data_IF_732035090093
#
_entry.id   IF_732035090093
#
_cell.length_a   1.000
_cell.length_b   1.000
_cell.length_c   1.000
_cell.angle_alpha   90.00
_cell.angle_beta   90.00
_cell.angle_gamma   90.00
#
_symmetry.space_group_name_H-M   'P 1'
#
loop_
_entity.id
_entity.type
_entity.pdbx_description
1 polymer ?
#
# COMPACT_ATOMS: atom_id res chain seq x y z
N UNK A 1 9.46 20.93 -19.68
CA UNK A 1 9.97 19.98 -19.21
C UNK A 1 9.49 18.71 -20.27
N UNK A 2 10.84 17.96 -20.84
CA UNK A 2 10.12 16.78 -21.37
C UNK A 2 10.14 15.81 -20.22
N UNK A 3 8.77 15.65 -20.14
CA UNK A 3 8.54 14.02 -19.09
C UNK A 3 8.85 12.94 -19.95
N UNK A 4 9.81 12.30 -19.40
CA UNK A 4 9.87 10.76 -20.02
C UNK A 4 9.14 9.90 -20.07
N UNK A 5 7.80 9.73 -20.45
CA UNK A 5 7.22 8.40 -20.25
C UNK A 5 7.42 6.98 -20.53
N UNK A 6 8.23 6.91 -20.50
CA UNK A 6 9.50 5.38 -21.01
C UNK A 6 9.16 4.76 -19.50
N UNK A 7 9.13 5.80 -18.34
CA UNK A 7 9.28 4.97 -17.09
C UNK A 7 8.00 5.20 -16.38
N UNK A 8 6.95 5.52 -17.26
CA UNK A 8 5.17 5.10 -16.69
C UNK A 8 4.68 4.47 -16.24
N UNK A 9 5.16 2.82 -17.04
CA UNK A 9 4.77 1.65 -16.49
C UNK A 9 5.55 1.34 -15.13
N UNK A 10 6.95 1.62 -14.59
CA UNK A 10 7.66 1.29 -14.07
C UNK A 10 7.15 1.88 -12.50
N UNK A 11 6.41 3.04 -12.84
CA UNK A 11 6.23 3.96 -11.54
C UNK A 11 4.86 3.67 -11.53
N UNK A 12 3.79 3.11 -11.97
CA UNK A 12 2.54 2.19 -12.05
C UNK A 12 2.54 1.02 -11.40
N UNK A 13 3.47 0.15 -11.53
CA UNK A 13 4.02 -0.90 -11.43
C UNK A 13 4.51 -0.42 -9.59
N UNK A 14 5.09 -0.03 -9.42
CA UNK A 14 5.77 0.17 -7.98
C UNK A 14 4.48 0.50 -7.15
N UNK A 15 3.82 2.06 -7.67
CA UNK A 15 2.54 2.23 -6.96
C UNK A 15 1.67 1.26 -6.55
N UNK A 16 1.76 -0.19 -7.57
CA UNK A 16 0.69 -0.84 -6.86
C UNK A 16 0.90 -1.96 -6.02
N UNK A 17 2.93 -2.09 -6.07
CA UNK A 17 3.25 -3.36 -5.29
C UNK A 17 3.41 -2.41 -4.03
N UNK A 18 3.93 -1.36 -3.39
CA UNK A 18 3.63 -0.41 -2.54
C UNK A 18 2.04 -0.30 -1.89
N UNK A 19 0.92 -0.36 -2.68
CA UNK A 19 -0.37 -0.78 -2.36
C UNK A 19 -0.47 -2.21 -1.54
N UNK A 20 -0.11 -2.97 -2.33
CA UNK A 20 -0.23 -4.39 -2.34
C UNK A 20 0.52 -5.10 -0.47
N UNK A 21 1.75 -4.47 -0.57
CA UNK A 21 2.60 -4.39 0.92
C UNK A 21 1.40 -3.56 1.98
N UNK A 22 1.59 -2.06 1.31
CA UNK A 22 1.30 -1.82 2.50
C UNK A 22 0.24 -1.95 3.10
N UNK A 23 -1.21 -2.73 2.72
CA UNK A 23 -2.28 -2.73 3.02
C UNK A 23 -1.99 -4.43 3.66
N UNK A 24 -1.22 -4.83 2.85
CA UNK A 24 -0.86 -6.03 3.69
C UNK A 24 -0.30 -6.89 4.95
N UNK A 25 0.39 -5.36 5.08
CA UNK A 25 1.25 -5.64 6.70
C UNK A 25 0.13 -5.26 7.61
N UNK A 26 -0.83 -4.94 7.39
CA UNK A 26 -1.96 -4.41 7.90
C UNK A 26 -2.95 -5.47 8.29
N UNK A 27 -3.33 -6.22 6.66
CA UNK A 27 -4.02 -7.27 6.21
C UNK A 27 -4.10 -8.69 6.62
N UNK A 28 -3.75 -9.24 8.18
CA UNK A 28 -3.48 -10.17 8.61
C UNK A 28 -3.79 -10.67 9.90
N UNK A 29 -4.14 -11.82 10.27
CA UNK A 29 -4.51 -11.85 11.61
C UNK A 29 -3.64 -11.88 12.92
N UNK A 30 -2.52 -11.39 12.93
CA UNK A 30 -1.26 -10.75 13.66
C UNK A 30 -1.53 -9.24 14.23
N UNK A 31 -1.78 -8.23 13.26
CA UNK A 31 -2.12 -7.32 12.92
C UNK A 31 -3.77 -7.02 13.78
N UNK A 32 -4.53 -7.91 13.34
CA UNK A 32 -5.79 -8.11 13.89
C UNK A 32 -5.98 -8.29 15.32
N UNK A 33 -5.07 -9.22 16.04
CA UNK A 33 -5.26 -9.18 17.02
C UNK A 33 -3.99 -8.35 17.99
N UNK A 34 -3.34 -8.01 17.20
CA UNK A 34 -2.28 -7.17 18.10
C UNK A 34 -1.98 -5.91 16.70
N UNK A 35 -2.54 -4.55 17.38
CA UNK A 35 -2.36 -3.53 16.19
C UNK A 35 -0.51 -3.08 16.45
N UNK A 36 -0.25 -3.27 16.89
CA UNK A 36 1.38 -3.32 17.53
C UNK A 36 2.14 -4.55 16.40
N UNK A 37 1.94 -5.46 15.68
CA UNK A 37 2.22 -6.27 14.74
C UNK A 37 1.94 -5.53 13.81
N UNK A 38 1.20 -4.80 13.33
CA UNK A 38 0.42 -3.75 12.30
C UNK A 38 1.54 -3.23 12.01
N UNK A 39 1.93 -2.34 13.09
CA UNK A 39 2.55 -0.94 13.01
C UNK A 39 4.01 -1.71 12.77
N UNK A 40 4.49 -2.67 13.23
CA UNK A 40 6.26 -3.33 13.12
C UNK A 40 6.15 -4.24 11.36
N UNK A 41 4.82 -4.87 11.00
CA UNK A 41 5.15 -5.02 9.82
C UNK A 41 5.30 -4.00 8.58
N UNK A 42 4.24 -2.84 9.38
CA UNK A 42 4.15 -1.40 8.33
C UNK A 42 5.62 -1.19 8.21
N UNK A 43 6.28 -0.94 9.40
CA UNK A 43 7.59 -0.16 9.56
C UNK A 43 8.18 -0.91 8.77
N UNK A 44 9.01 -2.00 8.86
CA UNK A 44 9.75 -2.66 7.65
C UNK A 44 9.78 -3.05 6.79
N UNK A 45 7.89 -3.17 6.57
CA UNK A 45 7.80 -3.04 4.41
C UNK A 45 8.22 -1.32 4.14
N UNK A 46 8.34 -0.34 5.19
CA UNK A 46 8.50 0.84 4.29
C UNK A 46 9.71 0.83 4.45
N UNK A 47 10.82 0.59 5.06
CA UNK A 47 12.10 0.61 4.99
C UNK A 47 12.48 -0.34 3.79
N UNK A 48 11.73 -1.50 3.23
CA UNK A 48 11.96 -2.21 1.82
C UNK A 48 11.49 -1.73 1.21
N UNK A 49 10.38 -0.73 0.41
CA UNK A 49 9.89 -0.19 0.00
C UNK A 49 10.91 1.13 -0.58
N UNK A 50 11.50 1.68 0.73
CA UNK A 50 12.79 2.55 0.09
C UNK A 50 13.85 2.06 -0.65
N UNK A 51 14.30 0.72 0.16
CA UNK A 51 15.54 -0.10 -0.52
C UNK A 51 15.31 -0.17 -2.13
N UNK A 52 13.89 -0.64 -2.22
CA UNK A 52 13.46 -1.38 -3.39
C UNK A 52 13.45 0.23 -4.78
N UNK A 53 12.57 1.21 -4.26
CA UNK A 53 12.37 2.73 -4.96
C UNK A 53 14.24 2.75 -5.31
N UNK A 54 15.36 3.16 -4.47
CA UNK A 54 16.16 3.20 -4.63
C UNK A 54 16.85 2.60 -5.98
N UNK A 55 16.95 1.21 -5.74
CA UNK A 55 17.19 -0.10 -6.63
C UNK A 55 16.70 0.12 -8.26
N UNK A 56 15.31 0.96 -7.92
CA UNK A 56 14.18 0.50 -9.52
C UNK A 56 15.28 2.14 -9.76
N UNK A 57 15.23 2.89 -9.00
CA UNK A 57 16.22 4.28 -9.95
C UNK A 57 17.59 3.83 -10.13
N UNK A 58 18.69 3.09 -9.68
CA UNK A 58 19.20 2.83 -9.84
C UNK A 58 19.68 2.09 -11.51
N UNK A 59 18.62 1.13 -11.46
CA UNK A 59 18.82 0.54 -12.48
C UNK A 59 18.03 1.01 -13.89
N UNK A 60 17.58 2.21 -13.86
CA UNK A 60 16.92 2.57 -14.19
C UNK A 60 18.34 4.05 -15.26
N UNK A 61 18.54 4.49 -13.84
CA UNK A 61 19.47 5.76 -14.16
C UNK A 61 21.10 5.19 -15.35
N UNK A 62 21.02 3.75 -14.96
CA UNK A 62 22.06 2.88 -15.71
C UNK A 62 24.23 3.40 -15.12
N UNK A 63 23.80 4.19 -13.83
CA UNK A 63 24.62 4.71 -12.96
C UNK A 63 25.33 3.22 -11.90
N UNK A 64 26.67 2.68 -11.79
CA UNK A 64 26.96 1.87 -11.91
C UNK A 64 27.50 2.20 -9.71
N UNK A 65 26.90 2.98 -9.51
CA UNK A 65 27.22 3.40 -8.00
C UNK A 65 26.60 2.60 -6.92
N UNK A 66 27.66 2.09 -6.13
CA UNK A 66 26.37 1.12 -4.66
C UNK A 66 25.12 1.73 -4.41
N UNK A 67 24.12 0.47 -4.33
CA UNK A 67 23.18 0.63 -3.64
C UNK A 67 23.12 1.85 -2.13
N UNK A 68 23.81 1.46 -1.25
CA UNK A 68 24.40 2.62 -0.59
C UNK A 68 24.41 3.55 -0.68
N UNK A 69 25.30 3.96 -1.91
CA UNK A 69 25.40 5.54 -2.19
C UNK A 69 24.40 5.99 -2.91
N UNK A 70 23.81 5.66 -3.75
CA UNK A 70 22.32 5.89 -4.17
C UNK A 70 21.44 6.54 -3.16
N UNK A 71 21.17 5.55 -2.12
CA UNK A 71 20.30 5.59 -0.87
C UNK A 71 20.74 7.17 0.00
N UNK A 72 22.06 7.22 -0.10
CA UNK A 72 22.81 8.31 0.44
C UNK A 72 22.33 9.59 -0.35
N UNK A 73 22.28 9.19 -1.76
CA UNK A 73 22.96 10.53 -2.55
C UNK A 73 21.25 10.95 -3.29
N UNK A 74 20.68 10.32 -3.26
CA UNK A 74 19.27 10.48 -3.07
C UNK A 74 18.64 11.49 -2.65
N UNK A 75 18.46 12.63 -3.18
CA UNK A 75 17.22 14.04 -2.30
C UNK A 75 16.60 13.69 -1.42
N UNK A 76 16.78 14.06 -0.44
CA UNK A 76 15.78 13.59 1.26
C UNK A 76 14.17 13.77 0.78
N UNK A 77 14.25 14.76 -0.01
CA UNK A 77 12.71 14.69 -0.42
C UNK A 77 12.14 13.62 -1.04
N UNK A 78 12.84 13.23 -2.20
CA UNK A 78 12.10 11.82 -3.00
C UNK A 78 12.03 10.69 -1.81
N UNK A 79 12.95 10.45 -1.17
CA UNK A 79 12.58 9.52 0.04
C UNK A 79 11.15 10.01 0.85
N UNK A 80 11.39 11.44 1.18
CA UNK A 80 9.68 11.79 2.15
C UNK A 80 9.02 11.55 1.21
N UNK A 81 8.63 11.75 0.47
CA UNK A 81 7.54 11.83 -1.08
C UNK A 81 7.03 10.21 -1.35
N UNK A 82 7.99 9.03 -1.46
CA UNK A 82 7.60 7.53 -1.53
C UNK A 82 7.28 7.05 -0.21
N UNK A 83 7.70 7.46 1.07
CA UNK A 83 7.07 7.11 2.73
C UNK A 83 5.93 7.75 2.86
N UNK A 84 5.51 8.95 2.30
CA UNK A 84 4.17 9.62 2.81
C UNK A 84 2.93 8.74 1.64
N UNK A 85 3.71 8.90 0.24
CA UNK A 85 2.55 8.00 -0.86
C UNK A 85 2.33 6.51 0.00
N UNK A 86 3.29 5.98 0.67
CA UNK A 86 3.64 4.79 1.27
C UNK A 86 2.02 4.90 2.78
N UNK A 87 2.23 5.77 3.03
CA UNK A 87 1.54 5.42 4.36
C UNK A 87 0.24 6.32 3.69
N UNK A 88 -0.14 7.11 3.23
CA UNK A 88 -1.14 7.69 2.45
C UNK A 88 -2.34 6.37 2.23
N UNK A 89 -1.36 5.31 0.98
CA UNK A 89 -1.68 4.07 0.00
C UNK A 89 -2.01 2.76 1.18
N UNK A 90 -2.09 3.16 2.47
CA UNK A 90 -1.78 1.88 3.49
C UNK A 90 -3.04 2.32 4.02
N UNK A 91 -3.65 3.47 3.78
CA UNK A 91 -4.82 4.47 5.33
C UNK A 91 -6.20 2.93 5.11
N UNK A 92 -6.56 2.14 3.83
CA UNK A 92 -8.06 1.16 4.11
C UNK A 92 -7.51 0.27 4.98
N UNK A 93 -6.30 -0.41 4.94
CA UNK A 93 -6.06 -1.76 5.82
C UNK A 93 -5.37 -1.46 7.18
N UNK A 94 -4.88 -0.36 7.06
CA UNK A 94 -4.96 0.63 8.85
C UNK A 94 -6.11 1.00 9.42
N UNK A 95 -6.72 1.60 8.97
CA UNK A 95 -7.99 2.15 9.38
C UNK A 95 -9.12 1.18 9.79
N UNK A 96 -8.80 -0.05 9.03
CA UNK A 96 -9.91 -1.57 9.15
C UNK A 96 -9.25 -2.18 10.21
N UNK A 97 -8.33 -2.01 10.60
CA UNK A 97 -7.68 -2.88 11.78
C UNK A 97 -7.63 -1.97 13.18
N UNK A 98 -7.18 -0.85 12.96
CA UNK A 98 -7.74 0.45 13.85
C UNK A 98 -8.36 0.58 14.60
N UNK A 99 -9.42 0.76 13.83
CA UNK A 99 -11.48 0.63 14.31
C UNK A 99 -12.38 -0.51 14.11
N UNK A 100 -11.02 -1.86 14.10
CA UNK A 100 -11.72 -3.31 14.17
C UNK A 100 -13.12 -3.42 13.48
N UNK A 101 -12.70 -3.19 12.39
CA UNK A 101 -14.21 -3.19 11.18
C UNK A 101 -13.86 -4.88 11.07
N UNK A 102 -15.07 -5.46 10.07
CA UNK A 102 -14.64 -6.70 9.82
C UNK A 102 -14.02 -7.04 8.61
N UNK A 103 -13.89 -8.29 8.29
CA UNK A 103 -13.23 -8.74 7.34
C UNK A 103 -13.64 -8.31 6.15
N UNK A 104 -15.01 -8.24 5.83
CA UNK A 104 -15.91 -7.84 4.73
C UNK A 104 -15.77 -6.03 4.14
N UNK A 105 -15.85 -5.66 5.40
CA UNK A 105 -15.63 -4.04 5.18
C UNK A 105 -14.29 -3.96 4.86
N UNK A 106 -13.38 -4.51 5.37
CA UNK A 106 -11.66 -4.33 4.81
C UNK A 106 -11.36 -4.33 3.63
N UNK A 107 -12.14 -5.70 3.36
CA UNK A 107 -12.07 -6.35 1.71
C UNK A 107 -12.34 -5.44 0.59
N UNK A 108 -13.74 -4.51 1.32
CA UNK A 108 -14.44 -3.79 0.27
C UNK A 108 -13.36 -2.60 0.23
N UNK A 109 -13.14 -2.05 1.46
CA UNK A 109 -12.18 -0.54 1.43
C UNK A 109 -11.06 -0.83 0.50
N UNK A 110 -10.56 -1.75 0.43
CA UNK A 110 -9.37 -2.57 0.25
C UNK A 110 -9.06 -1.79 -1.65
N UNK A 111 -9.94 -3.55 -1.82
CA UNK A 111 -10.32 -3.41 -3.19
C UNK A 111 -11.26 -2.18 -4.24
N UNK A 112 -11.52 -1.40 -3.61
CA UNK A 112 -12.73 -0.81 -3.58
C UNK A 112 -11.56 0.73 -3.97
N UNK A 113 -10.73 1.25 -3.03
CA UNK A 113 -9.46 2.16 -3.27
C UNK A 113 -9.14 1.70 -4.17
N UNK A 114 -8.35 0.17 -4.64
CA UNK A 114 -7.88 -0.36 -5.70
C UNK A 114 -8.29 0.27 -7.23
N UNK A 115 -9.88 0.24 -7.20
CA UNK A 115 -10.54 0.39 -8.50
C UNK A 115 -10.48 1.95 -8.71
N UNK A 116 -10.72 2.54 -7.98
CA UNK A 116 -10.97 4.03 -7.71
C UNK A 116 -9.90 4.60 -7.96
N UNK A 117 -8.29 4.39 -7.33
CA UNK A 117 -7.13 5.02 -7.74
C UNK A 117 -6.37 4.46 -8.98
N UNK A 118 -6.20 2.94 -9.12
CA UNK A 118 -5.80 2.69 -10.06
C UNK A 118 -6.12 2.99 -11.21
N UNK A 119 -7.61 2.45 -11.58
CA UNK A 119 -8.33 3.05 -13.44
C UNK A 119 -8.11 3.91 -13.91
N UNK A 120 -7.95 4.83 -12.99
CA UNK A 120 -7.73 6.56 -13.93
C UNK A 120 -6.28 6.59 -13.86
N UNK A 121 -5.61 5.65 -13.48
CA UNK A 121 -3.99 6.68 -13.44
C UNK A 121 -3.41 6.30 -14.64
N UNK A 122 -3.78 5.69 -15.43
CA UNK A 122 -3.50 5.18 -16.73
C UNK A 122 -3.70 6.80 -17.60
N UNK A 123 -4.96 7.24 -17.69
CA UNK A 123 -5.63 8.38 -18.27
C UNK A 123 -4.90 9.69 -17.76
N UNK A 124 -4.58 9.49 -16.06
CA UNK A 124 -3.76 11.01 -15.71
C UNK A 124 -2.37 11.20 -16.08
N UNK A 125 -1.91 10.18 -16.43
CA UNK A 125 -0.50 9.94 -16.75
C UNK A 125 0.08 11.19 -17.98
N UNK A 126 -1.27 11.74 -19.25
CA UNK A 126 -1.02 12.27 -20.09
C UNK A 126 0.04 12.23 -20.98
N UNK A 127 0.22 10.98 -21.39
CA UNK A 127 0.94 10.82 -22.35
C UNK A 127 0.18 11.15 -23.68
N UNK A 128 0.51 11.74 -24.79
CA UNK A 128 -0.14 12.43 -25.50
C UNK A 128 -0.23 11.32 -26.78
N UNK A 129 0.68 10.37 -26.65
CA UNK A 129 1.04 9.10 -27.46
C UNK A 129 0.04 8.10 -27.41
N UNK A 130 -0.60 7.90 -25.97
CA UNK A 130 -0.88 6.71 -25.48
C UNK A 130 -1.52 6.98 -24.60
N UNK A 131 -2.69 6.84 -24.15
CA UNK A 131 -3.30 7.08 -22.35
C UNK A 131 -2.83 5.58 -21.05
N UNK A 132 -2.28 4.87 -21.87
CA UNK A 132 -1.71 3.69 -20.69
C UNK A 132 -2.72 2.69 -20.27
N UNK A 133 -4.47 3.01 -20.82
CA UNK A 133 -5.55 2.67 -19.73
C UNK A 133 -5.34 0.91 -19.52
N UNK A 134 -5.18 0.28 -20.41
CA UNK A 134 -4.83 -1.13 -20.96
C UNK A 134 -4.25 -1.60 -19.48
N UNK A 135 -2.82 -0.81 -19.18
CA UNK A 135 -1.84 -1.19 -18.62
C UNK A 135 -2.49 -0.93 -17.11
N UNK A 136 -3.60 0.66 -16.91
CA UNK A 136 -3.48 0.52 -15.55
C UNK A 136 -4.84 -0.28 -15.15
N UNK A 137 -5.68 -0.58 -16.06
CA UNK A 137 -6.62 -2.13 -15.84
C UNK A 137 -5.77 -3.35 -15.74
N UNK A 138 -4.70 -3.61 -16.43
CA UNK A 138 -4.05 -4.76 -16.03
C UNK A 138 -3.66 -4.74 -14.52
N UNK A 139 -2.77 -3.28 -13.99
CA UNK A 139 -2.34 -3.28 -12.92
C UNK A 139 -3.53 -3.11 -11.53
N UNK A 140 -4.01 -2.63 -11.93
CA UNK A 140 -5.75 -2.87 -11.11
C UNK A 140 -6.49 -4.26 -10.84
N UNK A 141 -6.19 -4.71 -11.84
CA UNK A 141 -7.01 -6.43 -11.71
C UNK A 141 -6.17 -7.00 -11.05
N UNK A 142 -4.72 -7.10 -11.11
CA UNK A 142 -3.59 -7.44 -11.09
C UNK A 142 -3.83 -6.90 -9.01
N UNK A 143 -3.74 -6.12 -8.31
CA UNK A 143 -3.71 -5.43 -7.23
C UNK A 143 -5.02 -6.18 -6.80
N UNK A 144 -5.82 -5.68 -6.96
CA UNK A 144 -7.11 -5.91 -6.45
C UNK A 144 -7.67 -7.73 -6.68
N UNK A 145 -7.09 -8.15 -7.61
CA UNK A 145 -7.04 -9.83 -7.12
C UNK A 145 -6.13 -10.48 -6.03
N UNK A 146 -4.75 -9.86 -5.60
CA UNK A 146 -3.68 -9.80 -4.87
C UNK A 146 -4.45 -9.34 -3.69
N UNK A 147 -5.01 -8.19 -3.60
CA UNK A 147 -5.56 -8.02 -1.96
C UNK A 147 -6.86 -8.31 -1.46
N UNK A 148 -7.83 -9.00 -2.83
CA UNK A 148 -8.82 -9.95 -2.25
C UNK A 148 -8.23 -11.83 -2.13
N UNK A 149 -7.17 -12.31 -2.67
CA UNK A 149 -6.45 -13.56 -1.99
C UNK A 149 -5.94 -13.34 -0.87
N UNK A 150 -5.22 -12.09 -1.07
CA UNK A 150 -4.52 -11.89 0.62
C UNK A 150 -5.53 -11.81 1.77
N UNK A 151 -6.74 -11.24 1.79
CA UNK A 151 -7.63 -11.04 2.88
C UNK A 151 -8.57 -12.24 2.74
N UNK A 152 -8.39 -13.11 1.91
CA UNK A 152 -8.96 -14.66 2.07
C UNK A 152 -8.18 -15.34 2.79
N UNK A 153 -6.97 -15.47 2.72
CA UNK A 153 -5.59 -16.30 2.93
C UNK A 153 -5.08 -15.70 4.49
N UNK A 154 -5.00 -14.09 4.75
CA UNK A 154 -4.46 -13.91 6.10
C UNK A 154 -5.08 -13.10 6.85
N UNK A 155 -6.54 -12.87 6.41
CA UNK A 155 -7.31 -11.70 7.39
C UNK A 155 -8.13 -12.98 8.21
N UNK A 156 -8.53 -12.20 9.45
CA UNK A 156 -9.45 -12.63 9.87
C UNK A 156 -10.53 -11.28 10.67
N UNK A 157 -12.05 -11.80 11.36
CA UNK A 157 -12.55 -10.69 11.73
C UNK A 157 -11.81 -10.49 12.92
N UNK A 158 -12.28 -9.18 13.67
CA UNK A 158 -11.44 -8.98 14.99
C UNK A 158 -12.07 -9.37 16.29
N UNK A 159 -11.39 -9.88 17.35
CA UNK A 159 -12.33 -10.26 18.40
C UNK A 159 -12.51 -9.02 19.25
N UNK A 160 -14.13 -9.68 19.18
CA UNK A 160 -14.82 -8.40 20.08
C UNK A 160 -14.76 -8.73 21.56
N UNK A 161 -13.66 -8.42 21.84
CA UNK A 161 -13.91 -8.69 23.40
C UNK A 161 -14.99 -7.45 24.13
N UNK A 162 -16.35 -8.28 24.65
CA UNK A 162 -17.41 -7.33 25.02
C UNK A 162 -16.84 -7.07 26.46
N UNK A 163 -16.63 -5.72 26.27
CA UNK A 163 -16.68 -4.78 27.73
C UNK A 163 -18.11 -5.46 28.53
N UNK A 164 -18.21 -6.41 29.49
CA UNK A 164 -19.14 -6.85 30.40
C UNK A 164 -18.82 -5.81 31.16
N UNK A 165 -19.57 -4.75 30.93
CA UNK A 165 -20.05 -3.86 31.74
C UNK A 165 -21.00 -4.52 33.13
N UNK A 166 -20.25 -4.49 34.21
CA UNK A 166 -21.23 -5.37 35.62
C UNK A 166 -22.03 -4.56 35.72
N UNK A 167 -23.18 -5.40 35.41
CA UNK A 167 -24.62 -4.83 35.70
C UNK A 167 -24.97 -4.13 36.90
N UNK A 168 -23.76 -4.27 37.63
CA UNK A 168 -24.40 -3.62 39.45
C UNK A 168 -24.39 -2.20 39.27
N UNK A 169 -23.88 -1.42 38.29
CA UNK A 169 -24.46 0.04 37.85
C UNK A 169 -25.83 0.54 37.16
N UNK A 170 -26.20 -0.54 36.49
CA UNK A 170 -27.86 0.01 36.34
C UNK A 170 -29.06 0.13 37.47
N UNK A 171 -28.24 -0.38 38.80
CA UNK A 171 -29.69 -0.57 39.67
C UNK A 171 -29.70 0.49 41.04
N UNK A 172 -29.06 1.39 40.75
CA UNK A 172 -29.15 2.89 42.01
C UNK A 172 -29.92 4.09 40.93
#
# INVERSE_FOLDING_TARGET
MNIDFTLAPWGMAFAGFMYVIGNGAWMNHLARKNAWMGWLFWTTSAVTVLILGAAIEQSLSGESSGIWTALSSVNKENHWIVVTLFALMSIPGAASVLFRQPASWTQLAVVGTSLIVFIPLGMQLHDPDNDHLLLSLGITLAVGGLMWLWSVLLDCDPNHQRKTVPVEEMSQ
#
